data_IF_669596050943
#
_entry.id   IF_669596050943
#
_cell.length_a   1.000
_cell.length_b   1.000
_cell.length_c   1.000
_cell.angle_alpha   90.00
_cell.angle_beta   90.00
_cell.angle_gamma   90.00
#
_symmetry.space_group_name_H-M   'P 1'
#
loop_
_entity.id
_entity.type
_entity.pdbx_description
1 polymer ?
#
# COMPACT_ATOMS: atom_id res chain seq x y z
N UNK A 1 -18.82 7.52 -5.59
CA UNK A 1 -18.84 7.05 -3.78
C UNK A 1 -17.54 6.88 -3.50
N UNK A 2 -17.30 8.16 -2.76
CA UNK A 2 -16.05 8.69 -2.08
C UNK A 2 -16.02 8.45 -0.68
N UNK A 3 -15.45 7.21 -0.85
CA UNK A 3 -15.56 6.68 1.11
C UNK A 3 -13.82 6.23 0.94
N UNK A 4 -13.47 6.63 2.40
CA UNK A 4 -12.03 6.35 2.60
C UNK A 4 -10.84 6.67 2.37
N UNK A 5 -10.67 8.05 1.54
CA UNK A 5 -9.25 8.95 1.30
C UNK A 5 -8.82 9.15 3.35
N UNK A 6 -7.94 8.02 3.62
CA UNK A 6 -6.90 8.47 4.70
C UNK A 6 -7.06 7.15 5.93
N UNK A 7 -7.52 6.37 5.80
CA UNK A 7 -7.27 5.46 6.89
C UNK A 7 -5.55 4.49 6.45
N UNK A 8 -4.38 5.38 7.30
CA UNK A 8 -3.19 4.14 7.14
C UNK A 8 -3.54 2.62 6.53
N UNK A 9 -3.14 2.30 5.69
CA UNK A 9 -2.98 0.44 6.09
C UNK A 9 -2.30 0.55 6.88
N UNK A 10 -2.96 -0.43 7.59
CA UNK A 10 -1.72 -0.95 8.66
C UNK A 10 -0.61 -1.86 8.40
N UNK A 11 0.59 -2.27 8.92
CA UNK A 11 1.68 -3.04 8.19
C UNK A 11 1.23 -4.48 7.67
N UNK A 12 -0.01 -5.28 8.32
CA UNK A 12 0.11 -6.54 7.82
C UNK A 12 -1.06 -6.46 6.74
N UNK A 13 -1.79 -5.46 6.61
CA UNK A 13 -2.20 -5.19 5.04
C UNK A 13 -1.77 -4.83 4.32
N UNK A 14 -0.81 -4.37 4.37
CA UNK A 14 -0.05 -4.24 3.23
C UNK A 14 0.78 -5.24 2.57
N UNK A 15 1.42 -6.23 3.78
CA UNK A 15 1.95 -7.48 3.39
C UNK A 15 1.32 -8.26 2.58
N UNK A 16 -0.16 -8.34 3.29
CA UNK A 16 -1.27 -8.91 2.62
C UNK A 16 -1.21 -8.83 0.88
N UNK A 17 -1.24 -7.50 0.88
CA UNK A 17 -1.29 -7.25 -0.49
C UNK A 17 -0.31 -7.27 -1.48
N UNK A 18 1.22 -7.59 -0.78
CA UNK A 18 2.38 -7.54 -1.42
C UNK A 18 2.11 -9.39 -1.55
N UNK A 19 2.04 -10.36 -0.96
CA UNK A 19 1.67 -11.18 -0.92
C UNK A 19 0.66 -11.74 -1.50
N UNK A 20 0.30 -11.18 -1.97
CA UNK A 20 -1.07 -11.87 -3.04
C UNK A 20 -0.37 -11.13 -4.64
N UNK A 21 0.17 -9.50 -4.50
CA UNK A 21 0.71 -9.67 -6.00
C UNK A 21 1.78 -10.78 -6.28
N UNK A 22 2.71 -10.91 -5.12
CA UNK A 22 3.70 -11.97 -5.10
C UNK A 22 3.11 -13.53 -6.19
N UNK A 23 2.27 -13.92 -5.31
CA UNK A 23 1.29 -14.90 -5.84
C UNK A 23 1.12 -15.00 -7.15
N UNK A 24 0.23 -13.39 -7.92
CA UNK A 24 -0.21 -13.21 -9.17
C UNK A 24 1.35 -12.73 -10.05
N UNK A 25 2.39 -13.15 -9.53
CA UNK A 25 3.56 -12.76 -10.42
C UNK A 25 3.91 -14.23 -10.44
N UNK A 26 3.91 -14.09 -12.31
CA UNK A 26 4.41 -15.49 -12.91
C UNK A 26 6.10 -14.80 -13.76
N UNK A 27 7.01 -15.50 -13.48
CA UNK A 27 7.96 -15.15 -14.56
C UNK A 27 8.56 -13.86 -13.86
N UNK A 28 8.72 -13.70 -12.61
CA UNK A 28 8.41 -12.46 -12.26
C UNK A 28 7.93 -10.58 -12.65
N UNK A 29 6.86 -11.11 -13.91
CA UNK A 29 6.37 -9.75 -14.33
C UNK A 29 4.71 -9.92 -14.06
N UNK A 30 4.30 -9.13 -13.48
CA UNK A 30 2.79 -9.26 -12.82
C UNK A 30 2.10 -8.90 -13.94
N UNK A 31 1.41 -9.86 -13.99
CA UNK A 31 0.23 -9.89 -15.64
C UNK A 31 -0.71 -8.39 -15.26
N UNK A 32 -1.27 -8.26 -16.71
CA UNK A 32 -2.06 -6.74 -17.11
C UNK A 32 -3.45 -6.76 -16.42
N UNK A 33 -3.54 -5.88 -14.98
CA UNK A 33 -4.62 -5.77 -14.37
C UNK A 33 -4.42 -6.43 -13.16
N UNK A 34 -3.45 -7.18 -12.57
CA UNK A 34 -2.68 -7.55 -10.96
C UNK A 34 -2.88 -6.41 -10.17
N UNK A 35 -2.85 -5.50 -10.73
CA UNK A 35 -2.99 -4.25 -9.62
C UNK A 35 -4.90 -4.18 -9.58
N UNK A 36 -5.01 -4.21 -10.38
CA UNK A 36 -7.09 -4.10 -10.35
C UNK A 36 -7.53 -4.75 -9.86
N UNK A 37 -7.47 -6.35 -9.78
CA UNK A 37 -8.07 -7.59 -9.06
C UNK A 37 -7.75 -7.88 -8.16
N UNK A 38 -6.11 -7.10 -7.48
CA UNK A 38 -5.53 -6.92 -5.78
C UNK A 38 -6.54 -5.79 -5.46
N UNK A 39 -6.69 -4.47 -5.75
CA UNK A 39 -7.45 -3.46 -5.47
C UNK A 39 -9.28 -3.84 -5.26
N UNK A 40 -9.62 -4.53 -5.77
CA UNK A 40 -10.62 -4.99 -6.21
C UNK A 40 -10.85 -5.81 -4.84
N UNK A 41 -10.09 -6.98 -4.56
CA UNK A 41 -10.15 -8.20 -3.62
C UNK A 41 -9.77 -7.59 -2.27
N UNK A 42 -9.17 -5.77 -1.99
CA UNK A 42 -8.60 -5.19 -0.96
C UNK A 42 -9.85 -4.47 -0.46
N UNK A 43 -10.72 -3.98 -1.76
CA UNK A 43 -11.73 -2.94 -1.26
C UNK A 43 -10.41 -1.54 -0.97
N UNK A 44 -9.78 -1.47 -2.08
CA UNK A 44 -8.57 -0.24 -1.91
C UNK A 44 -8.55 0.06 -3.39
N UNK A 45 -7.99 1.53 -3.34
CA UNK A 45 -8.01 2.17 -4.46
C UNK A 45 -6.53 1.87 -5.74
N UNK A 46 -6.12 1.11 -6.74
CA UNK A 46 -5.19 0.87 -7.70
C UNK A 46 -4.45 1.70 -7.49
N UNK A 47 -4.04 2.99 -7.15
CA UNK A 47 -2.89 3.55 -7.01
C UNK A 47 -1.93 3.12 -5.64
N UNK A 48 -2.91 2.74 -4.43
CA UNK A 48 -2.30 2.91 -3.11
C UNK A 48 -2.04 1.11 -3.30
N UNK A 49 -2.06 0.45 -4.13
CA UNK A 49 -1.57 -1.12 -4.66
C UNK A 49 -0.49 -0.74 -4.90
N UNK A 50 -0.71 0.31 -6.58
CA UNK A 50 0.74 0.01 -6.98
C UNK A 50 1.62 1.10 -6.22
N UNK A 51 1.41 1.79 -5.31
CA UNK A 51 2.32 2.36 -4.33
C UNK A 51 3.00 1.64 -3.38
N UNK A 52 2.33 0.71 -2.64
CA UNK A 52 3.15 -0.34 -2.43
C UNK A 52 3.52 -0.95 -2.92
N UNK A 53 3.50 -1.78 -4.45
CA UNK A 53 4.01 -2.30 -4.90
C UNK A 53 5.74 -1.57 -5.12
N UNK A 54 5.56 -0.94 -5.63
CA UNK A 54 6.65 0.38 -6.41
C UNK A 54 7.55 0.36 -5.14
N UNK A 55 6.73 0.73 -3.86
CA UNK A 55 8.09 0.72 -3.07
C UNK A 55 8.64 -0.40 -2.31
N UNK A 56 8.17 -1.53 -2.30
CA UNK A 56 8.33 -3.04 -2.23
C UNK A 56 9.47 -3.30 -3.01
N UNK A 57 9.47 -3.06 -4.16
CA UNK A 57 10.50 -3.33 -5.30
C UNK A 57 11.91 -2.53 -5.07
N UNK A 58 11.66 -1.14 -5.00
CA UNK A 58 12.76 -0.61 -5.12
C UNK A 58 13.67 -0.69 -3.59
N UNK A 59 13.12 -0.70 -2.64
CA UNK A 59 13.84 -1.00 -1.00
C UNK A 59 13.93 -2.10 -0.79
N UNK A 60 13.27 -3.23 -0.96
CA UNK A 60 13.24 -4.70 -0.26
C UNK A 60 12.71 -4.89 1.03
N UNK A 61 12.41 -3.26 1.49
CA UNK A 61 12.01 -3.27 2.95
C UNK A 61 10.81 -2.55 2.89
N UNK A 62 9.61 -3.18 3.36
CA UNK A 62 8.39 -2.26 3.16
C UNK A 62 8.55 -1.06 3.77
N UNK A 63 8.21 0.46 3.78
CA UNK A 63 8.16 1.66 4.51
C UNK A 63 7.47 1.13 5.73
N UNK A 64 7.99 1.02 6.60
CA UNK A 64 7.02 1.31 7.41
C UNK A 64 6.48 2.79 7.82
N UNK A 65 5.04 2.94 7.76
CA UNK A 65 4.67 4.53 7.68
C UNK A 65 4.97 4.99 8.78
N UNK A 66 6.28 5.27 9.63
CA UNK A 66 7.04 5.98 10.67
C UNK A 66 8.44 6.25 10.08
N UNK A 67 8.80 5.91 9.23
CA UNK A 67 10.47 6.86 9.40
C UNK A 67 10.26 8.33 8.24
N UNK A 68 9.96 9.16 8.91
CA UNK A 68 9.49 10.50 8.31
C UNK A 68 8.55 11.28 8.39
N UNK A 69 7.40 10.60 8.49
CA UNK A 69 6.20 11.65 8.69
C UNK A 69 6.33 12.47 10.01
N UNK A 70 6.78 13.56 10.00
CA UNK A 70 6.76 14.86 11.12
C UNK A 70 4.84 14.41 11.82
N UNK A 71 4.88 13.90 12.69
CA UNK A 71 3.67 14.07 13.20
C UNK A 71 3.45 15.70 13.22
N UNK A 72 1.82 15.98 12.65
CA UNK A 72 1.96 17.70 13.06
C UNK A 72 2.01 18.12 14.18
N UNK A 73 2.89 18.62 14.80
CA UNK A 73 2.66 20.00 16.16
C UNK A 73 1.10 19.64 17.04
N UNK A 74 0.73 19.25 17.77
CA UNK A 74 -0.47 19.67 18.67
C UNK A 74 0.08 20.70 18.94
N UNK A 75 -0.73 22.05 18.06
CA UNK A 75 -1.01 23.38 19.10
C UNK A 75 -1.50 23.35 20.03
N UNK A 76 -0.97 23.70 21.30
CA UNK A 76 -1.52 23.48 22.65
C UNK A 76 -1.80 24.89 22.16
N UNK A 77 -3.10 25.57 22.57
CA UNK A 77 -3.89 26.92 22.58
C UNK A 77 -3.91 27.00 23.87
N UNK A 78 -2.99 28.10 24.57
CA UNK A 78 -2.73 28.73 25.54
C UNK A 78 -4.22 29.36 26.55
#
# INVERSE_FOLDING_TARGET
>A
MDLARTRELTYKRKVEVINRLHQLTILGKLPRGAFTSTATHFNLHRTTVSKIWNSYSTNSMMPSSKLGRVERKEVYDV
#
